data_IF_443337790474
#
_entry.id   IF_443337790474
#
_cell.length_a   1.000
_cell.length_b   1.000
_cell.length_c   1.000
_cell.angle_alpha   90.00
_cell.angle_beta   90.00
_cell.angle_gamma   90.00
#
_symmetry.space_group_name_H-M   'P 1'
#
loop_
_entity.id
_entity.type
_entity.pdbx_description
1 polymer ?
#
# COMPACT_ATOMS: atom_id res chain seq x y z
N UNK A 1 18.44 -2.03 23.86
CA UNK A 1 17.36 -1.89 23.52
C UNK A 1 16.77 -2.71 22.15
N UNK A 2 15.98 -3.07 22.72
CA UNK A 2 16.15 -4.11 21.48
C UNK A 2 14.56 -3.32 20.74
N UNK A 3 15.12 -2.49 19.34
CA UNK A 3 14.11 -2.07 18.35
C UNK A 3 13.40 -3.59 17.83
N UNK A 4 11.76 -3.82 18.57
CA UNK A 4 11.27 -4.33 18.00
C UNK A 4 10.54 -3.80 16.60
N UNK A 5 11.07 -4.62 15.70
CA UNK A 5 10.74 -4.13 14.33
C UNK A 5 9.30 -4.23 14.04
N UNK A 6 8.48 -3.70 14.62
CA UNK A 6 7.14 -3.74 13.80
C UNK A 6 7.21 -3.62 12.56
N UNK A 7 6.80 -4.20 11.96
CA UNK A 7 6.24 -4.44 10.37
C UNK A 7 4.92 -5.42 10.35
N UNK A 8 3.98 -4.85 9.54
CA UNK A 8 2.85 -5.19 9.74
C UNK A 8 2.54 -5.49 8.39
N UNK A 9 1.61 -6.54 8.11
CA UNK A 9 0.97 -6.48 6.48
C UNK A 9 -0.31 -6.62 6.44
N UNK A 10 -0.51 -5.53 4.92
CA UNK A 10 -1.77 -5.03 5.06
C UNK A 10 -2.31 -5.75 3.14
N UNK A 11 -3.39 -5.86 3.16
CA UNK A 11 -4.16 -6.55 1.86
C UNK A 11 -4.41 -5.23 1.42
N UNK A 12 -3.59 -4.74 -0.17
CA UNK A 12 -3.88 -3.96 -0.98
C UNK A 12 -4.86 -4.17 -2.02
N UNK A 13 -6.07 -3.82 -2.98
CA UNK A 13 -6.44 -4.04 -4.17
C UNK A 13 -5.98 -2.66 -5.07
N UNK A 14 -5.36 -2.76 -5.87
CA UNK A 14 -5.15 -1.96 -7.09
C UNK A 14 -5.84 -1.91 -8.30
N UNK A 15 -6.45 -1.15 -8.53
CA UNK A 15 -7.28 -0.61 -9.58
C UNK A 15 -6.16 0.12 -10.62
N UNK A 16 -5.36 -0.54 -11.53
CA UNK A 16 -4.26 0.07 -12.69
C UNK A 16 -5.60 0.72 -13.35
N UNK A 17 -5.05 1.70 -14.47
CA UNK A 17 -5.59 2.16 -15.71
C UNK A 17 -6.77 2.93 -15.36
N UNK A 18 -6.82 3.17 -14.14
CA UNK A 18 -7.74 4.39 -13.13
C UNK A 18 -7.55 5.46 -14.24
N UNK A 19 -8.84 6.74 -14.60
CA UNK A 19 -9.02 7.78 -14.73
C UNK A 19 -7.90 9.09 -13.56
N UNK A 20 -8.57 8.12 -12.32
CA UNK A 20 -7.96 9.52 -11.27
C UNK A 20 -7.17 8.31 -10.24
N UNK A 21 -6.15 8.81 -9.69
CA UNK A 21 -5.79 8.34 -8.53
C UNK A 21 -6.73 8.70 -7.22
N UNK A 22 -6.79 7.72 -6.31
CA UNK A 22 -7.40 7.32 -5.25
C UNK A 22 -7.24 6.44 -4.51
N UNK A 23 -7.12 6.54 -3.40
CA UNK A 23 -7.34 5.26 -1.83
C UNK A 23 -8.23 5.26 -1.43
N UNK A 24 -8.99 4.34 -0.63
CA UNK A 24 -10.21 4.07 -0.31
C UNK A 24 -9.92 2.98 0.86
N UNK A 25 -10.07 2.69 2.67
CA UNK A 25 -10.15 2.04 2.77
C UNK A 25 -11.21 1.25 3.00
N UNK A 26 -11.25 -0.16 2.99
CA UNK A 26 -12.57 -1.24 2.78
C UNK A 26 -12.48 -2.46 3.68
N UNK A 27 -12.91 -2.06 4.86
CA UNK A 27 -12.49 -3.03 6.60
C UNK A 27 -11.06 -3.36 6.23
N UNK A 28 -10.37 -4.33 6.02
CA UNK A 28 -9.00 -4.73 6.20
C UNK A 28 -8.27 -4.65 4.81
N UNK A 29 -9.14 -4.63 3.62
CA UNK A 29 -8.48 -4.36 2.14
C UNK A 29 -8.28 -3.28 1.86
N UNK A 30 -7.49 -2.54 1.39
CA UNK A 30 -6.95 -0.92 0.93
C UNK A 30 -7.69 -1.07 -0.86
N UNK A 31 -8.49 -0.27 -0.85
CA UNK A 31 -8.64 0.21 -2.77
C UNK A 31 -7.49 1.56 -3.32
N UNK A 32 -6.98 0.92 -3.97
CA UNK A 32 -5.96 1.73 -4.94
C UNK A 32 -6.16 1.80 -6.21
N UNK A 33 -6.43 3.41 -6.86
CA UNK A 33 -6.53 3.10 -7.86
C UNK A 33 -5.58 4.24 -8.49
N UNK A 34 -4.78 3.54 -9.48
CA UNK A 34 -3.89 4.17 -9.87
C UNK A 34 -3.62 4.35 -11.61
N UNK A 35 -3.47 5.52 -12.18
CA UNK A 35 -3.53 5.54 -13.59
C UNK A 35 -2.15 5.32 -14.47
N UNK A 36 -1.34 4.94 -13.15
CA UNK A 36 -0.13 3.70 -13.99
C UNK A 36 -1.15 2.26 -15.11
N UNK A 37 -0.85 1.99 -16.40
CA UNK A 37 -1.00 0.56 -16.87
C UNK A 37 0.02 -0.56 -15.80
N UNK A 38 -0.37 -1.56 -15.74
CA UNK A 38 0.08 -2.70 -14.78
C UNK A 38 0.85 -3.20 -15.43
N UNK A 39 1.46 -2.72 -16.78
CA UNK A 39 2.42 -3.19 -17.29
C UNK A 39 3.56 -2.42 -17.17
N UNK A 40 4.66 -3.50 -16.98
CA UNK A 40 5.96 -3.60 -16.65
C UNK A 40 6.87 -2.98 -15.56
N UNK A 41 6.14 -3.77 -14.34
CA UNK A 41 6.22 -3.24 -13.18
C UNK A 41 5.72 -1.30 -12.78
N UNK A 42 5.47 -0.72 -13.74
CA UNK A 42 4.92 0.15 -13.31
C UNK A 42 4.30 0.73 -12.38
N UNK A 43 3.20 0.01 -12.48
CA UNK A 43 1.66 0.10 -11.03
C UNK A 43 2.84 -0.63 -9.81
N UNK A 44 3.01 -1.06 -10.00
CA UNK A 44 4.24 -1.66 -8.55
C UNK A 44 5.19 -1.03 -8.32
N UNK A 45 5.78 0.14 -8.44
CA UNK A 45 6.62 1.33 -8.58
C UNK A 45 5.78 2.16 -7.72
N UNK A 46 4.84 2.91 -8.79
CA UNK A 46 3.35 3.47 -8.52
C UNK A 46 3.23 3.17 -7.04
N UNK A 47 2.32 2.39 -6.95
CA UNK A 47 1.74 2.04 -5.70
C UNK A 47 3.02 1.62 -4.05
N UNK A 48 3.89 1.21 -4.42
CA UNK A 48 5.16 1.55 -3.30
C UNK A 48 5.51 3.17 -3.25
N UNK A 49 5.87 3.83 -4.37
CA UNK A 49 6.05 5.01 -3.61
C UNK A 49 4.70 5.80 -3.54
N UNK A 50 3.67 5.76 -3.59
CA UNK A 50 2.31 6.13 -2.71
C UNK A 50 2.25 6.22 -1.84
N UNK A 51 2.41 4.54 -1.73
CA UNK A 51 2.37 4.18 0.14
C UNK A 51 3.46 4.68 0.88
N UNK A 52 4.61 4.62 0.39
CA UNK A 52 5.77 5.34 1.20
C UNK A 52 5.73 6.80 1.69
N UNK A 53 4.81 7.32 0.05
CA UNK A 53 4.76 9.36 0.62
C UNK A 53 3.35 9.22 1.70
N UNK A 54 2.47 8.26 1.70
CA UNK A 54 1.58 8.37 2.49
C UNK A 54 1.57 7.83 4.35
N UNK A 55 2.42 7.02 4.04
CA UNK A 55 3.26 6.60 5.93
C UNK A 55 4.18 7.03 5.65
N UNK A 56 4.88 7.53 5.27
CA UNK A 56 6.27 8.24 5.41
C UNK A 56 7.45 7.00 6.00
N UNK A 57 6.81 5.63 5.73
CA UNK A 57 7.47 4.23 6.36
C UNK A 57 8.06 3.84 5.05
N UNK A 58 9.17 2.32 5.26
CA UNK A 58 9.39 2.11 4.37
C UNK A 58 8.75 0.63 3.77
N UNK A 59 7.74 0.37 2.26
CA UNK A 59 7.16 -0.35 1.65
C UNK A 59 7.84 -1.55 0.76
N UNK A 60 7.33 -2.61 1.18
CA UNK A 60 7.85 -3.80 0.30
C UNK A 60 6.31 -4.58 -0.14
N UNK A 61 6.52 -4.67 -1.58
CA UNK A 61 5.64 -6.23 -1.86
C UNK A 61 5.77 -7.41 -1.29
N UNK A 62 4.46 -8.16 -1.11
CA UNK A 62 5.55 -9.55 -0.26
C UNK A 62 4.76 -10.66 -1.77
N UNK A 63 3.63 -10.11 -1.83
CA UNK A 63 2.86 -11.25 -2.89
C UNK A 63 2.14 -10.40 -3.71
N UNK A 64 1.79 -10.77 -5.24
CA UNK A 64 0.66 -10.53 -5.56
C UNK A 64 1.17 -8.97 -6.95
N UNK A 65 2.73 -9.09 -7.05
CA UNK A 65 2.95 -8.59 -8.64
C UNK A 65 2.82 -8.82 -9.56
N UNK A 66 1.75 -9.67 -9.84
CA UNK A 66 1.38 -10.26 -11.00
C UNK A 66 -0.23 -10.36 -10.62
N UNK A 67 -0.84 -9.48 -9.47
CA UNK A 67 -1.93 -9.77 -9.05
C UNK A 67 -2.59 -8.10 -9.09
N UNK A 68 -4.08 -8.10 -9.02
CA UNK A 68 -4.51 -6.73 -8.39
C UNK A 68 -4.86 -6.92 -7.25
N UNK A 69 -4.56 -8.16 -6.20
CA UNK A 69 -4.63 -8.15 -4.43
C UNK A 69 -3.00 -8.32 -4.17
N UNK A 70 -2.96 -7.60 -3.65
CA UNK A 70 -1.35 -7.53 -3.00
C UNK A 70 -1.38 -7.33 -1.59
N UNK A 71 -0.16 -8.22 -1.27
CA UNK A 71 0.54 -8.55 -0.04
C UNK A 71 1.65 -7.53 0.41
N UNK A 72 1.62 -6.20 1.04
CA UNK A 72 2.38 -5.43 1.33
C UNK A 72 2.45 -5.22 2.60
N UNK A 73 4.27 -5.39 3.03
CA UNK A 73 4.78 -5.22 4.02
C UNK A 73 4.90 -3.74 4.66
N UNK A 74 4.91 -2.94 5.58
CA UNK A 74 5.10 -1.31 6.10
C UNK A 74 6.04 -1.75 7.26
N UNK A 75 7.57 -1.60 7.00
CA UNK A 75 8.20 -1.48 8.25
C UNK A 75 8.41 -0.58 8.96
N UNK A 76 8.45 -0.38 10.35
CA UNK A 76 8.52 0.66 11.46
C UNK A 76 7.30 1.33 11.35
N UNK A 77 5.96 0.63 11.17
CA UNK A 77 4.47 1.25 11.56
C UNK A 77 4.00 0.56 12.75
N UNK A 78 3.20 1.24 13.69
CA UNK A 78 1.98 0.48 14.32
C UNK A 78 0.68 0.46 13.73
N UNK A 79 -0.12 -0.27 14.26
CA UNK A 79 -1.73 -0.86 13.91
C UNK A 79 -2.42 0.55 13.99
N UNK A 80 -2.61 1.17 14.82
CA UNK A 80 -2.92 2.30 15.63
C UNK A 80 -2.38 3.40 14.38
N UNK A 81 -1.56 3.31 13.63
CA UNK A 81 -0.93 4.51 13.26
C UNK A 81 -1.35 4.27 11.42
N UNK A 82 -1.03 3.34 11.21
CA UNK A 82 -2.33 2.65 10.23
C UNK A 82 -3.43 2.97 10.10
N UNK A 83 -4.41 3.16 11.58
CA UNK A 83 -5.56 3.39 11.37
C UNK A 83 -5.96 4.44 11.28
N UNK A 84 -4.84 5.52 11.69
CA UNK A 84 -5.25 7.48 11.70
C UNK A 84 -4.80 7.52 10.47
N UNK A 85 -3.70 7.06 9.61
CA UNK A 85 -3.81 7.82 8.57
C UNK A 85 -4.84 7.24 7.23
N UNK A 86 -5.21 5.63 7.22
CA UNK A 86 -6.32 5.55 6.82
C UNK A 86 -7.63 6.33 6.86
N UNK A 87 -7.40 6.56 8.09
CA UNK A 87 -8.99 7.51 8.10
C UNK A 87 -8.87 8.88 7.93
N UNK A 88 -7.87 9.31 7.55
CA UNK A 88 -7.38 10.98 6.74
C UNK A 88 -7.41 10.60 5.62
N UNK A 89 -7.73 9.59 4.52
CA UNK A 89 -7.40 8.98 3.18
C UNK A 89 -9.24 9.37 2.97
#
# INVERSE_FOLDING_TARGET
MVLKERSIIIKIKVKACSKEEKIEKKGEEILMWVKAKPENNKANQEVVRILEKVFGKKVRILKGLKSRKKLVLIENIGEEEIGKILEKL
#
